data_IF_645053060580
#
_entry.id   IF_645053060580
#
_cell.length_a   1.000
_cell.length_b   1.000
_cell.length_c   1.000
_cell.angle_alpha   90.00
_cell.angle_beta   90.00
_cell.angle_gamma   90.00
#
_symmetry.space_group_name_H-M   'P 1'
#
loop_
_entity.id
_entity.type
_entity.pdbx_description
1 polymer ?
#
# COMPACT_ATOMS: atom_id res chain seq x y z
N UNK A 1 -2.35 -35.06 -2.11
CA UNK A 1 -1.87 -33.72 -1.98
C UNK A 1 -3.02 -33.26 -1.41
N UNK A 2 -3.19 -33.33 0.26
CA UNK A 2 -3.93 -32.31 0.95
C UNK A 2 -3.66 -30.76 1.02
N UNK A 3 -4.39 -29.85 0.16
CA UNK A 3 -4.23 -28.62 0.18
C UNK A 3 -4.89 -27.99 1.93
N UNK A 4 -3.43 -28.22 2.27
CA UNK A 4 -3.79 -27.14 4.11
C UNK A 4 -3.77 -26.18 3.44
N UNK A 5 -4.84 -25.16 3.73
CA UNK A 5 -5.34 -24.46 3.42
C UNK A 5 -4.92 -23.49 4.58
N UNK A 6 -3.83 -22.38 4.49
CA UNK A 6 -3.73 -21.13 5.48
C UNK A 6 -4.89 -21.42 6.49
N UNK A 7 -4.39 -21.46 8.11
CA UNK A 7 -5.16 -21.18 9.12
C UNK A 7 -6.31 -19.53 8.78
N UNK A 8 -7.54 -20.01 8.36
CA UNK A 8 -8.19 -18.65 8.41
C UNK A 8 -8.22 -17.53 9.28
N UNK A 9 -7.80 -16.42 9.20
CA UNK A 9 -7.77 -15.23 10.20
C UNK A 9 -8.90 -15.17 10.92
N UNK A 10 -8.63 -14.70 11.88
CA UNK A 10 -10.09 -14.44 13.10
C UNK A 10 -10.96 -13.05 12.77
N UNK A 11 -12.00 -13.62 12.41
CA UNK A 11 -12.98 -12.38 12.22
C UNK A 11 -13.42 -11.35 13.11
N UNK A 12 -13.02 -11.87 14.13
CA UNK A 12 -12.98 -10.04 15.70
C UNK A 12 -11.47 -9.84 14.98
N UNK A 13 -10.62 -10.31 14.72
CA UNK A 13 -9.09 -9.60 14.91
C UNK A 13 -9.32 -8.85 13.32
N UNK A 14 -9.69 -9.34 12.74
CA UNK A 14 -10.14 -8.73 11.24
C UNK A 14 -10.59 -7.75 11.40
N UNK A 15 -11.81 -7.24 11.51
CA UNK A 15 -12.68 -6.53 11.90
C UNK A 15 -12.27 -5.39 12.45
N UNK A 16 -11.28 -5.72 13.71
CA UNK A 16 -10.45 -5.17 14.29
C UNK A 16 -9.75 -4.30 13.88
N UNK A 17 -8.69 -5.00 13.56
CA UNK A 17 -8.20 -3.91 12.06
C UNK A 17 -8.78 -3.42 11.32
N UNK A 18 -9.50 -3.66 10.46
CA UNK A 18 -10.32 -3.23 9.52
C UNK A 18 -10.65 -1.33 10.50
N UNK A 19 -11.03 -1.68 11.27
CA UNK A 19 -11.69 -0.37 12.40
C UNK A 19 -10.95 0.53 12.74
N UNK A 20 -9.78 -0.22 13.09
CA UNK A 20 -8.10 0.65 13.56
C UNK A 20 -7.99 1.61 12.39
N UNK A 21 -8.30 2.77 12.27
CA UNK A 21 -7.60 4.03 11.19
C UNK A 21 -6.96 4.87 12.23
N UNK A 22 -5.43 4.62 11.84
CA UNK A 22 -4.41 5.70 12.22
C UNK A 22 -4.62 6.98 11.73
N UNK A 23 -4.27 7.81 12.49
CA UNK A 23 -4.21 9.06 11.78
C UNK A 23 -3.26 10.02 11.34
N UNK A 24 -1.90 8.83 11.04
CA UNK A 24 -0.71 9.11 10.28
C UNK A 24 -0.21 7.19 9.77
N UNK A 25 0.24 7.02 9.16
CA UNK A 25 0.86 6.25 8.72
C UNK A 25 1.64 5.34 9.54
N UNK A 26 1.77 4.39 10.18
CA UNK A 26 2.64 3.72 10.85
C UNK A 26 4.56 3.63 10.51
N UNK A 27 4.99 3.86 10.77
CA UNK A 27 6.36 4.16 11.01
C UNK A 27 7.01 3.22 10.03
N UNK A 28 6.84 2.04 10.19
CA UNK A 28 7.14 0.74 9.34
C UNK A 28 6.39 0.78 8.24
N UNK A 29 5.46 1.10 7.59
CA UNK A 29 4.69 1.36 6.46
C UNK A 29 5.43 2.09 5.51
N UNK A 30 5.64 3.42 6.40
CA UNK A 30 6.58 3.95 5.47
C UNK A 30 7.82 3.79 5.14
N UNK A 31 8.86 2.85 6.19
CA UNK A 31 9.98 2.97 5.74
C UNK A 31 10.02 1.56 4.46
N UNK A 32 9.01 0.44 4.73
CA UNK A 32 8.78 -0.71 3.56
C UNK A 32 8.10 -0.02 2.53
N UNK A 33 7.17 1.11 2.34
CA UNK A 33 6.94 1.69 1.23
C UNK A 33 7.97 2.69 0.69
N UNK A 34 8.99 3.21 1.55
CA UNK A 34 9.67 4.08 0.58
C UNK A 34 10.46 3.11 0.03
N UNK A 35 11.21 2.46 0.76
CA UNK A 35 12.26 1.07 0.00
C UNK A 35 11.57 0.23 -1.10
N UNK A 36 10.67 -0.35 -1.37
CA UNK A 36 9.67 -0.46 -1.93
C UNK A 36 9.38 0.76 -3.77
N UNK A 37 9.28 2.11 -3.38
CA UNK A 37 9.73 2.58 -3.83
C UNK A 37 10.93 2.64 -5.00
N UNK A 38 11.68 2.60 -4.25
CA UNK A 38 13.05 2.77 -4.85
C UNK A 38 13.18 1.98 -5.88
N UNK A 39 12.90 0.66 -5.61
CA UNK A 39 12.75 -0.96 -6.76
C UNK A 39 11.95 -0.50 -7.76
N UNK A 40 11.14 0.73 -7.85
CA UNK A 40 10.94 0.90 -9.30
C UNK A 40 11.29 1.56 -10.25
N UNK A 41 12.51 1.31 -9.97
CA UNK A 41 13.62 1.20 -11.24
C UNK A 41 13.43 0.26 -11.95
N UNK A 42 13.18 -0.99 -11.59
CA UNK A 42 13.25 -1.56 -12.36
C UNK A 42 12.02 -1.54 -13.92
N UNK A 43 11.06 -0.98 -13.42
CA UNK A 43 9.76 -0.82 -14.23
C UNK A 43 10.10 0.03 -15.17
N UNK A 44 10.83 -0.25 -16.32
CA UNK A 44 11.02 0.39 -17.37
C UNK A 44 10.49 1.52 -18.57
N UNK A 45 8.70 1.08 -18.72
CA UNK A 45 7.67 1.81 -18.82
C UNK A 45 6.90 2.43 -17.86
N UNK A 46 6.60 4.00 -17.81
CA UNK A 46 6.14 4.13 -16.24
C UNK A 46 4.72 3.87 -16.72
N UNK A 47 3.76 3.28 -15.57
CA UNK A 47 2.52 3.25 -16.06
C UNK A 47 1.39 4.46 -15.95
N UNK A 48 0.78 3.79 -16.98
CA UNK A 48 -0.73 5.30 -17.58
C UNK A 48 -1.38 5.58 -16.36
N UNK A 49 -1.44 4.54 -15.26
CA UNK A 49 -2.52 4.64 -14.20
C UNK A 49 -2.13 3.76 -12.99
N UNK A 50 -2.33 4.14 -12.11
CA UNK A 50 -1.78 3.26 -10.77
C UNK A 50 -2.88 3.74 -9.80
N UNK A 51 -3.14 3.11 -8.92
CA UNK A 51 -3.78 3.05 -7.44
C UNK A 51 -3.22 2.74 -6.33
N UNK A 52 -3.35 3.70 -5.56
CA UNK A 52 -3.02 3.64 -4.11
C UNK A 52 -4.02 3.20 -2.94
N UNK A 53 -3.81 1.84 -2.39
CA UNK A 53 -4.82 1.57 -1.90
C UNK A 53 -4.29 1.69 -0.26
N UNK A 54 -5.55 2.57 0.50
CA UNK A 54 -5.34 2.43 1.95
C UNK A 54 -3.70 3.55 2.47
N UNK A 55 -3.70 4.46 1.53
CA UNK A 55 -2.89 5.61 1.63
C UNK A 55 -2.30 5.51 2.92
N UNK A 56 -3.40 5.96 3.98
CA UNK A 56 -2.95 6.36 5.58
C UNK A 56 -2.39 5.10 5.92
N UNK A 57 -2.53 3.82 5.70
CA UNK A 57 -2.47 2.71 6.40
C UNK A 57 -0.82 2.77 5.63
N UNK A 58 -1.07 2.49 4.44
CA UNK A 58 0.00 2.14 3.06
C UNK A 58 1.47 2.76 3.44
N UNK A 59 1.29 4.14 3.60
CA UNK A 59 2.50 5.35 3.56
C UNK A 59 2.35 6.49 2.83
N UNK A 60 2.07 7.63 3.26
CA UNK A 60 1.77 8.73 2.59
C UNK A 60 2.94 9.23 1.80
N UNK A 61 3.88 9.06 2.81
CA UNK A 61 5.33 9.44 2.54
C UNK A 61 5.71 8.88 1.00
N UNK A 62 5.71 7.58 0.84
CA UNK A 62 5.75 6.75 -0.26
C UNK A 62 4.51 7.53 -1.31
N UNK A 63 3.60 7.66 -1.33
CA UNK A 63 2.61 8.39 -2.06
C UNK A 63 2.90 9.34 -2.59
N UNK A 64 3.44 10.39 -1.69
CA UNK A 64 4.15 11.90 -2.33
C UNK A 64 5.33 11.33 -3.58
N UNK A 65 6.14 10.87 -2.99
CA UNK A 65 7.23 10.34 -3.88
C UNK A 65 6.87 9.53 -4.77
N UNK A 66 5.93 8.90 -5.44
CA UNK A 66 5.36 8.21 -6.42
C UNK A 66 4.31 9.39 -7.13
N UNK A 67 3.72 10.07 -6.65
CA UNK A 67 3.13 11.06 -7.57
C UNK A 67 4.06 12.27 -7.91
N UNK A 68 5.59 11.90 -7.47
CA UNK A 68 6.33 13.27 -8.19
C UNK A 68 7.10 12.01 -9.11
N UNK A 69 7.37 11.04 -8.50
CA UNK A 69 8.07 10.23 -9.74
C UNK A 69 7.26 9.87 -11.32
N UNK A 70 6.06 9.72 -10.86
CA UNK A 70 5.11 9.50 -12.22
C UNK A 70 3.76 10.56 -12.09
N UNK A 71 3.91 11.53 -12.43
CA UNK A 71 4.16 12.96 -12.29
C UNK A 71 2.79 12.62 -13.56
N UNK A 72 3.18 12.36 -14.33
CA UNK A 72 2.12 11.70 -15.50
C UNK A 72 0.64 11.12 -15.62
N UNK A 73 1.37 9.93 -14.82
CA UNK A 73 0.67 8.75 -14.54
C UNK A 73 -0.88 9.41 -13.51
N UNK A 74 -2.27 8.63 -13.76
CA UNK A 74 -3.70 9.05 -13.12
C UNK A 74 -2.86 8.67 -11.78
N UNK A 75 -3.17 8.87 -10.90
CA UNK A 75 -3.32 8.27 -9.20
C UNK A 75 -4.66 8.27 -8.73
N UNK A 76 -5.00 7.04 -9.02
CA UNK A 76 -6.39 6.94 -7.84
C UNK A 76 -6.00 6.43 -6.52
N UNK A 77 -6.66 7.06 -5.87
CA UNK A 77 -6.59 6.34 -4.18
C UNK A 77 -7.88 5.91 -3.90
N UNK A 78 -7.85 4.65 -2.82
CA UNK A 78 -8.96 3.75 -2.18
C UNK A 78 -8.79 3.91 -1.24
N UNK A 79 -9.36 4.32 -0.10
CA UNK A 79 -9.85 4.22 1.66
C UNK A 79 -11.22 3.21 1.49
N UNK A 80 -10.95 2.37 2.87
CA UNK A 80 -12.58 1.02 2.81
C UNK A 80 -12.37 1.32 4.10
#
# INVERSE_FOLDING_TARGET
>A
MSHELPPTIDPAAALRWQQAAPAASPWLHEEVARRMQERLDWIVKPPQRWCHWQPVRGGLQAHALLRQRYAQSECLVYEA
#
